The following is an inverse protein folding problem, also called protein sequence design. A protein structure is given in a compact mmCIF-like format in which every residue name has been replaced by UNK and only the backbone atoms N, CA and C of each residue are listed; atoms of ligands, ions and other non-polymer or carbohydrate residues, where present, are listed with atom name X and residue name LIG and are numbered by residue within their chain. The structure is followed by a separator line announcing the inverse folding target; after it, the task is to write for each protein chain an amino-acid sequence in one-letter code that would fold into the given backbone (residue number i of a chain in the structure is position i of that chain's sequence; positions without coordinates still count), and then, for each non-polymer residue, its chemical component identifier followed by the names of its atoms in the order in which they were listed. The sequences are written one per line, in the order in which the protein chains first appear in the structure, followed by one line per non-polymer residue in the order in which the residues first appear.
data_IF_315204489802
#
_entry.id   IF_315204489802
#
_cell.length_a   1.000
_cell.length_b   1.000
_cell.length_c   1.000
_cell.angle_alpha   90.00
_cell.angle_beta   90.00
_cell.angle_gamma   90.00
#
_symmetry.space_group_name_H-M   'P 1'
#
loop_
_entity.id
_entity.type
_entity.pdbx_description
1 polymer ?
#
# COMPACT_ATOMS: atom_id res chain seq x y z
N UNK A 1 -11.80 -4.99 5.49
CA UNK A 1 -13.76 -4.99 5.41
C UNK A 1 -14.00 -5.18 3.78
N UNK A 2 -15.19 -4.85 3.28
CA UNK A 2 -14.81 -5.17 1.79
C UNK A 2 -14.72 -3.37 1.41
N UNK A 3 -13.96 -3.30 0.15
CA UNK A 3 -12.73 -2.40 -1.18
C UNK A 3 -12.29 -1.58 0.15
N UNK A 4 -10.90 -2.47 0.81
CA UNK A 4 -10.05 -1.99 1.22
C UNK A 4 -9.38 -0.72 1.53
N UNK A 5 -9.64 -0.03 0.41
CA UNK A 5 -9.00 1.60 -0.02
C UNK A 5 -9.95 2.86 0.09
N UNK A 6 -10.87 2.45 -1.50
CA UNK A 6 -11.72 2.88 -1.91
C UNK A 6 -13.01 2.61 -1.57
N UNK A 7 -13.43 1.44 -0.98
CA UNK A 7 -14.45 1.62 -0.15
C UNK A 7 -16.27 0.76 -1.27
N UNK A 8 -15.15 -0.06 -2.38
CA UNK A 8 -16.00 -1.15 -2.96
C UNK A 8 -16.41 -2.46 -1.85
N UNK A 9 -17.42 -3.01 -2.16
CA UNK A 9 -17.92 -4.55 -1.46
C UNK A 9 -17.01 -5.48 -2.00
N UNK A 10 -15.88 -5.41 -2.56
CA UNK A 10 -14.76 -6.49 -3.24
C UNK A 10 -13.79 -6.03 -3.09
N UNK A 11 -12.63 -6.62 -3.04
CA UNK A 11 -11.00 -6.72 -2.86
C UNK A 11 -10.64 -5.60 -3.99
N UNK A 12 -10.35 -4.16 -3.12
CA UNK A 12 -9.72 -3.38 -4.01
C UNK A 12 -8.07 -4.03 -4.41
N UNK A 13 -7.43 -2.93 -5.84
CA UNK A 13 -6.04 -3.26 -5.97
C UNK A 13 -5.76 -1.83 -5.89
N UNK A 14 -4.16 -1.89 -5.77
CA UNK A 14 -2.89 -0.66 -5.38
C UNK A 14 -2.17 -0.93 -6.16
N UNK A 15 -1.77 0.16 -7.39
CA UNK A 15 -0.33 0.05 -8.05
C UNK A 15 0.32 1.14 -7.94
N UNK A 16 1.85 0.84 -8.18
CA UNK A 16 2.58 1.62 -8.71
C UNK A 16 2.87 2.78 -9.83
N UNK A 17 3.01 3.49 -10.36
CA UNK A 17 3.02 4.07 -12.03
C UNK A 17 4.88 3.75 -11.70
N UNK A 18 5.25 4.29 -12.95
CA UNK A 18 6.92 4.12 -13.40
C UNK A 18 7.40 5.33 -12.49
N UNK A 19 6.03 6.82 -12.49
CA UNK A 19 6.85 8.20 -12.17
C UNK A 19 6.52 8.14 -10.42
N UNK A 20 6.78 6.84 -9.24
CA UNK A 20 6.04 6.67 -8.41
C UNK A 20 4.98 7.05 -7.80
N UNK A 21 4.32 7.25 -8.91
CA UNK A 21 2.81 7.78 -8.57
C UNK A 21 1.87 6.65 -8.04
N UNK A 22 0.91 6.62 -7.01
CA UNK A 22 0.31 5.03 -6.32
C UNK A 22 -1.36 5.66 -7.01
N UNK A 23 -1.96 4.25 -7.10
CA UNK A 23 -3.35 4.62 -7.89
C UNK A 23 -4.05 3.25 -6.93
N UNK A 24 -5.22 3.70 -6.31
CA UNK A 24 -6.56 2.48 -6.15
C UNK A 24 -7.17 2.08 -7.68
N UNK A 25 -7.75 1.21 -7.39
CA UNK A 25 -8.53 0.61 -8.18
C UNK A 25 -9.90 -0.15 -7.63
N UNK A 26 -10.97 0.33 -7.71
CA UNK A 26 -12.04 -0.61 -6.78
C UNK A 26 -12.32 -2.00 -7.82
N UNK A 27 -12.58 -2.72 -6.34
CA UNK A 27 -13.03 -4.28 -7.10
C UNK A 27 -14.48 -3.94 -7.46
N UNK A 28 -15.08 -5.18 -8.38
CA UNK A 28 -16.17 -5.09 -9.04
C UNK A 28 -16.73 -6.44 -8.95
N UNK A 29 -18.24 -6.58 -9.48
CA UNK A 29 -18.69 -8.25 -9.26
C UNK A 29 -18.91 -8.52 -10.61
N UNK A 30 -18.06 -8.06 -11.34
CA UNK A 30 -17.80 -8.45 -13.01
C UNK A 30 -16.23 -8.98 -12.69
N UNK A 31 -15.43 -9.34 -11.77
CA UNK A 31 -14.03 -9.69 -11.08
C UNK A 31 -13.10 -8.43 -11.93
N UNK A 32 -14.04 -7.44 -12.06
CA UNK A 32 -12.57 -6.33 -12.46
C UNK A 32 -12.28 -5.29 -11.57
N UNK A 33 -11.61 -4.63 -11.94
CA UNK A 33 -11.06 -3.16 -11.20
C UNK A 33 -11.39 -2.20 -11.88
N UNK A 34 -11.53 -0.93 -11.33
CA UNK A 34 -11.68 0.53 -12.10
C UNK A 34 -11.52 1.50 -11.26
N UNK A 35 -10.57 2.53 -12.24
CA UNK A 35 -9.96 3.62 -11.25
C UNK A 35 -10.53 4.29 -10.88
N UNK A 36 -9.88 4.45 -9.26
CA UNK A 36 -10.66 5.18 -7.88
C UNK A 36 -9.55 6.42 -7.76
N UNK A 37 -8.49 6.70 -8.50
CA UNK A 37 -7.64 7.78 -8.47
C UNK A 37 -6.57 7.54 -7.28
N UNK A 38 -5.40 8.65 -7.22
CA UNK A 38 -4.19 8.73 -7.06
C UNK A 38 -3.86 9.07 -5.78
N UNK A 39 -3.70 8.35 -4.96
CA UNK A 39 -3.53 7.72 -3.13
C UNK A 39 -2.09 7.96 -2.79
N UNK A 40 -1.03 8.04 -3.44
CA UNK A 40 0.28 8.58 -3.50
C UNK A 40 1.60 9.07 -4.15
N UNK A 41 1.88 9.43 -3.54
CA UNK A 41 3.65 9.56 -4.86
C UNK A 41 4.61 9.33 -3.68
N UNK A 42 6.38 9.75 -5.20
CA UNK A 42 6.93 9.22 -3.85
C UNK A 42 7.60 7.83 -3.83
N UNK A 43 6.74 6.69 -4.69
CA UNK A 43 6.73 5.51 -4.09
C UNK A 43 8.44 5.24 -4.89
N UNK A 44 8.59 5.82 -5.90
CA UNK A 44 10.16 5.30 -7.15
C UNK A 44 11.03 5.32 -5.48
N UNK A 45 11.04 5.91 -4.62
CA UNK A 45 12.31 5.79 -3.98
C UNK A 45 12.29 4.39 -3.09
N UNK A 46 10.97 3.26 -3.17
CA UNK A 46 11.23 1.99 -2.76
C UNK A 46 11.87 1.14 -3.86
N UNK A 47 12.54 -0.37 -3.48
CA UNK A 47 12.66 -1.23 -4.19
C UNK A 47 11.84 -2.24 -3.58
N UNK A 48 10.79 -2.61 -2.73
CA UNK A 48 9.60 -3.25 -2.81
C UNK A 48 8.79 -2.70 -2.12
N UNK A 49 7.51 -2.58 -2.49
CA UNK A 49 6.09 -2.23 -1.79
C UNK A 49 5.25 -3.53 -1.30
N UNK A 50 4.92 -3.49 -0.23
CA UNK A 50 4.05 -4.62 0.13
C UNK A 50 2.49 -4.44 1.28
N UNK A 51 1.62 -4.54 1.03
CA UNK A 51 0.39 -4.95 2.01
C UNK A 51 0.34 -6.13 2.63
N UNK A 52 0.96 -6.45 4.12
CA UNK A 52 1.10 -7.46 4.43
C UNK A 52 -0.14 -7.74 5.43
N UNK A 53 -0.94 -6.54 5.81
CA UNK A 53 -1.91 -6.84 6.90
C UNK A 53 -2.20 -5.02 7.50
N UNK A 54 -2.94 -5.58 8.33
CA UNK A 54 -3.42 -4.44 9.56
C UNK A 54 -1.92 -4.31 10.17
N UNK A 55 -0.70 -3.45 10.23
CA UNK A 55 0.52 -3.79 11.45
C UNK A 55 0.44 -3.02 12.26
N UNK A 56 -0.71 -1.96 12.73
CA UNK A 56 -1.02 -1.39 13.46
C UNK A 56 -2.04 -1.60 14.44
N UNK A 57 -2.79 -2.61 14.06
CA UNK A 57 -3.44 -2.88 15.12
C UNK A 57 -5.29 -2.07 14.96
N UNK A 58 -5.65 -0.77 13.80
CA UNK A 58 -6.47 -0.20 13.53
C UNK A 58 -7.56 -1.10 13.09
N UNK A 59 -7.43 -2.04 12.11
CA UNK A 59 -8.77 -2.79 11.74
C UNK A 59 -8.64 -2.54 9.58
N UNK A 60 -7.38 -1.87 9.35
CA UNK A 60 -7.34 -1.46 8.20
C UNK A 60 -5.84 -1.95 7.16
N UNK A 61 -5.90 -2.06 6.43
CA UNK A 61 -4.56 -2.45 5.71
C UNK A 61 -3.59 -1.52 5.67
N UNK A 62 -2.53 -2.25 6.19
CA UNK A 62 -1.42 -0.77 5.77
C UNK A 62 -0.29 -1.15 4.91
N UNK A 63 0.87 -0.04 4.37
CA UNK A 63 1.39 -0.06 3.08
C UNK A 63 2.85 -0.72 3.97
N UNK A 64 3.82 -0.98 3.22
CA UNK A 64 5.06 -1.55 3.55
C UNK A 64 6.12 -0.57 2.27
N UNK A 65 6.94 0.11 2.44
CA UNK A 65 7.72 0.15 1.61
C UNK A 65 9.23 -0.39 1.65
N UNK A 66 9.94 -1.00 1.49
CA UNK A 66 11.80 -1.01 2.07
C UNK A 66 12.71 -0.48 0.63
N UNK A 67 13.68 0.41 0.73
CA UNK A 67 14.30 0.94 0.53
C UNK A 67 15.68 0.40 0.37
N UNK A 68 16.46 0.56 -0.78
CA UNK A 68 17.56 0.25 -1.27
C UNK A 68 18.37 -0.46 0.10
N UNK A 69 19.11 0.56 0.72
CA UNK A 69 19.50 0.59 2.33
C UNK A 69 19.27 -0.62 3.17
N UNK A 70 17.72 -0.96 2.58
CA UNK A 70 17.13 -2.28 3.73
C UNK A 70 16.75 -1.30 4.72
N UNK A 71 16.15 0.02 4.92
CA UNK A 71 15.34 0.36 5.66
C UNK A 71 13.66 -0.08 5.67
N UNK A 72 12.96 -0.47 6.08
CA UNK A 72 11.64 -0.97 6.12
C UNK A 72 10.79 0.21 7.16
N UNK A 73 9.75 0.62 5.94
CA UNK A 73 8.48 1.58 6.59
C UNK A 73 7.31 0.72 6.37
N UNK A 74 6.68 1.16 7.30
CA UNK A 74 5.20 1.14 7.21
C UNK A 74 4.74 2.83 7.20
N UNK A 75 3.47 2.31 6.34
CA UNK A 75 2.52 3.94 5.80
C UNK A 75 0.74 3.33 6.23
N UNK A 76 0.54 3.99 7.62
CA UNK A 76 -1.05 3.69 7.91
C UNK A 76 -1.67 4.24 7.24
N UNK A 77 -2.85 2.96 6.80
CA UNK A 77 -4.47 3.71 5.95
C UNK A 77 -4.93 4.46 7.41
N UNK A 78 -5.43 5.61 6.52
CA UNK A 78 -6.02 7.10 7.43
C UNK A 78 -7.74 6.80 7.37
N UNK A 79 -7.71 6.00 6.50
CA UNK A 79 -9.25 5.87 5.91
C UNK A 79 -9.90 7.13 5.19
N UNK A 80 -9.01 8.11 4.55
CA UNK A 80 -9.19 9.16 4.03
C UNK A 80 -8.49 9.39 2.54
N UNK A 81 -8.46 8.26 1.96
CA UNK A 81 -7.81 8.14 0.81
C UNK A 81 -6.01 8.54 0.60
N UNK A 82 -5.69 8.56 1.74
CA UNK A 82 -3.97 8.88 2.17
C UNK A 82 -3.14 7.89 2.90
N UNK A 83 -1.99 7.55 2.82
CA UNK A 83 -1.21 7.17 3.58
C UNK A 83 -0.94 8.37 5.14
N UNK A 84 -0.82 7.81 6.55
CA UNK A 84 0.12 8.50 7.68
C UNK A 84 1.59 8.54 7.06
N UNK A 85 2.00 9.18 8.04
CA UNK A 85 3.77 9.55 8.11
C UNK A 85 4.12 8.14 8.04
N UNK A 86 5.80 8.06 7.28
CA UNK A 86 6.29 6.95 7.24
C UNK A 86 6.79 6.77 8.80
N UNK A 87 6.92 5.44 9.30
CA UNK A 87 7.48 5.17 10.53
C UNK A 87 7.88 3.61 10.15
N UNK A 88 9.66 3.92 10.48
CA UNK A 88 11.09 3.24 10.36
C UNK A 88 10.53 1.86 11.18
N UNK A 89 10.08 0.75 10.42
CA UNK A 89 9.61 -0.46 11.31
C UNK A 89 10.74 -1.48 11.48
N UNK A 90 11.83 -1.73 10.43
CA UNK A 90 13.16 -2.41 10.42
C UNK A 90 14.18 -1.67 9.57
N UNK A 91 15.19 -2.79 9.89
CA UNK A 91 16.31 -2.54 8.87
C UNK A 91 17.45 -4.16 8.65
N UNK A 92 17.51 -3.73 7.69
CA UNK A 92 18.34 -5.18 7.00
C UNK A 92 17.69 -5.83 6.33
N UNK A 93 16.30 -5.30 5.67
CA UNK A 93 15.60 -6.09 4.54
C UNK A 93 16.15 -6.14 3.10
N UNK A 94 17.17 -5.68 2.72
CA UNK A 94 17.60 -5.64 1.38
C UNK A 94 18.16 -6.91 1.03
N UNK A 95 18.15 -7.84 1.71
CA UNK A 95 18.24 -8.98 0.99
C UNK A 95 17.21 -10.04 1.16
N UNK A 96 16.03 -9.33 1.66
CA UNK A 96 14.62 -10.11 1.37
C UNK A 96 13.87 -10.41 0.18
N UNK A 97 12.92 -11.16 0.25
CA UNK A 97 11.94 -11.03 -0.24
C UNK A 97 10.54 -10.43 0.36
N UNK A 98 9.83 -9.07 -0.19
CA UNK A 98 8.25 -9.47 0.96
C UNK A 98 7.20 -10.26 -0.06
N UNK A 99 6.44 -10.66 0.52
CA UNK A 99 5.65 -11.84 0.21
C UNK A 99 4.17 -11.32 1.05
N UNK A 100 3.34 -11.07 0.62
CA UNK A 100 1.69 -10.68 0.90
C UNK A 100 0.63 -11.16 0.33
#
# INVERSE_FOLDING_TARGET
APGQFVGSSYSDLVAIAADGSMYAYAGAADGGVYGAGKIGHGWDSFVQATIPGDVDGDGRLDLIGIREDGAMFAYKNQANGWWGTARQVGHGWQTMVAIS
#
